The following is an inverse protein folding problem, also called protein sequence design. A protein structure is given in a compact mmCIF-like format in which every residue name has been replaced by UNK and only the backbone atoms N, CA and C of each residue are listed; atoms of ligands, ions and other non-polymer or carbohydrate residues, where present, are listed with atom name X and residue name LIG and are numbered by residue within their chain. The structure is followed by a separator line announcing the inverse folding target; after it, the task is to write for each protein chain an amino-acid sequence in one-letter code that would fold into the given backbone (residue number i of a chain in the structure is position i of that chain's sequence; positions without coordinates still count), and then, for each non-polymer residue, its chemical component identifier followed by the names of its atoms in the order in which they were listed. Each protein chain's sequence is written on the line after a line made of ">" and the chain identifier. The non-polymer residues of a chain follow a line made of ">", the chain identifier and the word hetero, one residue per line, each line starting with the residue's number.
data_IF_451107508562
#
_entry.id   IF_451107508562
#
_cell.length_a   1.000
_cell.length_b   1.000
_cell.length_c   1.000
_cell.angle_alpha   90.00
_cell.angle_beta   90.00
_cell.angle_gamma   90.00
#
_symmetry.space_group_name_H-M   'P 1'
#
loop_
_entity.id
_entity.type
_entity.pdbx_description
1 polymer ?
#
# COMPACT_ATOMS: atom_id res chain seq x y z
N UNK A 1 -10.43 18.81 7.67
CA UNK A 1 -10.74 18.56 8.93
C UNK A 1 -10.84 16.98 8.52
N UNK A 2 -10.05 16.09 10.19
CA UNK A 2 -10.50 14.66 10.55
C UNK A 2 -11.44 14.15 10.28
N UNK A 3 -11.83 13.14 9.34
CA UNK A 3 -13.02 12.37 9.24
C UNK A 3 -13.50 11.53 10.50
N UNK A 4 -12.97 11.51 11.59
CA UNK A 4 -13.44 10.93 12.53
C UNK A 4 -13.65 11.82 13.66
N UNK A 5 -14.37 10.89 14.69
CA UNK A 5 -15.07 12.04 16.03
C UNK A 5 -14.02 11.09 17.33
N UNK A 6 -13.30 11.79 18.11
CA UNK A 6 -12.90 11.42 18.95
C UNK A 6 -14.05 10.99 20.05
N UNK A 7 -14.25 9.86 20.61
CA UNK A 7 -15.58 9.23 21.88
C UNK A 7 -14.59 8.56 22.52
N UNK A 8 -15.32 8.44 23.93
CA UNK A 8 -14.83 7.58 25.02
C UNK A 8 -14.80 6.15 24.58
N UNK A 9 -13.92 5.05 25.83
CA UNK A 9 -14.02 3.68 25.36
C UNK A 9 -15.56 3.07 25.30
N UNK A 10 -16.23 3.71 26.41
CA UNK A 10 -17.60 3.44 26.32
C UNK A 10 -18.69 3.66 25.09
N UNK A 11 -18.18 4.64 24.42
CA UNK A 11 -19.23 5.09 23.28
C UNK A 11 -18.90 4.41 21.92
N UNK A 12 -17.57 4.06 22.20
CA UNK A 12 -17.02 3.39 20.79
C UNK A 12 -17.47 2.14 21.57
N UNK A 13 -17.26 1.22 22.73
CA UNK A 13 -17.75 -0.05 22.75
C UNK A 13 -19.43 -0.13 22.16
N UNK A 14 -19.86 0.63 22.95
CA UNK A 14 -21.92 0.83 22.86
C UNK A 14 -22.07 0.82 21.24
N UNK A 15 -21.54 1.23 20.43
CA UNK A 15 -21.11 1.34 19.02
C UNK A 15 -21.26 -0.04 18.12
N UNK A 16 -19.79 -0.66 18.51
CA UNK A 16 -19.57 -1.79 17.74
C UNK A 16 -19.85 -2.78 18.55
N UNK A 17 -20.10 -3.15 19.91
CA UNK A 17 -20.46 -4.48 20.26
C UNK A 17 -22.31 -5.01 19.68
N UNK A 18 -22.28 -4.93 18.75
CA UNK A 18 -23.34 -5.24 18.10
C UNK A 18 -22.71 -6.04 16.91
N UNK A 19 -21.82 -5.83 16.68
CA UNK A 19 -21.61 -6.78 15.12
C UNK A 19 -20.66 -8.08 15.71
N UNK A 20 -20.31 -8.93 15.27
CA UNK A 20 -18.93 -10.05 15.61
C UNK A 20 -17.80 -9.43 15.38
N UNK A 21 -16.54 -10.17 16.13
CA UNK A 21 -15.10 -9.54 15.96
C UNK A 21 -14.70 -10.49 14.83
N UNK A 22 -13.94 -9.57 14.11
CA UNK A 22 -13.54 -10.25 12.82
C UNK A 22 -12.48 -11.69 13.34
N UNK A 23 -12.80 -12.90 12.27
CA UNK A 23 -12.20 -13.86 12.38
C UNK A 23 -10.47 -13.59 12.09
N UNK A 24 -9.59 -14.45 12.45
CA UNK A 24 -8.25 -14.09 12.02
C UNK A 24 -8.21 -14.26 10.39
N UNK A 25 -8.97 -14.90 9.71
CA UNK A 25 -8.71 -15.09 8.14
C UNK A 25 -9.22 -13.73 7.79
N UNK A 26 -10.43 -13.31 8.30
CA UNK A 26 -10.85 -11.72 7.69
C UNK A 26 -9.87 -11.14 7.84
N UNK A 27 -8.95 -10.67 9.20
CA UNK A 27 -7.85 -9.84 9.50
C UNK A 27 -6.53 -9.84 8.33
N UNK A 28 -6.52 -11.53 8.01
CA UNK A 28 -5.57 -11.51 6.47
C UNK A 28 -6.15 -11.26 5.34
N UNK A 29 -7.05 -11.87 5.27
CA UNK A 29 -7.72 -11.38 3.92
C UNK A 29 -7.87 -9.67 3.85
N UNK A 30 -8.04 -8.94 4.98
CA UNK A 30 -8.16 -7.39 4.69
C UNK A 30 -6.92 -6.86 4.96
N UNK A 31 -5.45 -7.62 5.02
CA UNK A 31 -4.21 -6.85 5.08
C UNK A 31 -4.06 -7.46 3.92
N UNK A 32 -3.96 -8.51 3.01
CA UNK A 32 -4.11 -8.38 1.57
C UNK A 32 -4.93 -7.54 1.12
N UNK A 33 -5.94 -7.05 1.01
CA UNK A 33 -6.88 -6.23 0.63
C UNK A 33 -6.10 -4.67 0.25
N UNK A 34 -5.97 -4.15 1.54
CA UNK A 34 -5.47 -2.90 1.69
C UNK A 34 -4.07 -3.07 0.83
N UNK A 35 -3.06 -3.87 1.12
CA UNK A 35 -1.71 -3.85 0.22
C UNK A 35 -2.31 -4.12 -1.32
N UNK A 36 -2.91 -4.72 -1.97
CA UNK A 36 -3.07 -5.06 -3.36
C UNK A 36 -4.53 -4.53 -3.63
N UNK A 37 -5.02 -2.99 -2.94
CA UNK A 37 -5.99 -2.52 -3.48
C UNK A 37 -5.48 -1.41 -4.75
N UNK A 38 -6.16 -1.08 -5.62
CA UNK A 38 -5.63 -0.44 -6.91
C UNK A 38 -5.74 1.25 -6.54
N UNK A 39 -5.17 2.13 -6.44
CA UNK A 39 -4.76 3.27 -7.05
C UNK A 39 -4.61 4.05 -5.75
N UNK A 40 -4.85 4.10 -4.64
CA UNK A 40 -4.70 5.27 -3.60
C UNK A 40 -2.65 5.25 -3.33
N UNK A 41 -2.10 3.70 -3.90
CA UNK A 41 -0.54 4.01 -3.63
C UNK A 41 0.16 5.12 -4.65
N UNK A 42 -0.82 5.46 -5.81
CA UNK A 42 -0.36 6.14 -7.16
C UNK A 42 -0.39 7.79 -6.49
N UNK A 43 -1.18 8.21 -5.20
CA UNK A 43 -0.88 9.31 -4.62
C UNK A 43 0.08 9.62 -3.20
N UNK A 44 0.38 8.33 -2.97
CA UNK A 44 0.94 8.49 -1.54
C UNK A 44 2.00 9.69 -2.05
N UNK A 45 2.79 10.66 -1.44
CA UNK A 45 4.07 11.44 -1.12
C UNK A 45 5.25 10.48 -1.24
N UNK A 46 6.26 10.87 -1.96
CA UNK A 46 7.71 10.34 -1.30
C UNK A 46 8.03 10.84 0.12
N UNK A 47 8.23 12.49 0.00
CA UNK A 47 8.33 12.74 1.34
C UNK A 47 7.43 12.60 2.49
N UNK A 48 6.18 12.55 2.43
CA UNK A 48 5.16 12.14 3.29
C UNK A 48 4.76 11.29 3.65
N UNK A 49 4.71 10.81 2.82
CA UNK A 49 3.79 8.77 2.71
C UNK A 49 2.43 9.56 2.31
N UNK A 50 1.75 8.68 2.84
CA UNK A 50 0.16 8.70 3.00
C UNK A 50 -0.40 8.02 4.26
N UNK A 51 -1.47 8.50 5.40
CA UNK A 51 -1.64 7.96 6.75
C UNK A 51 -3.00 7.67 6.72
N UNK A 52 -3.11 6.09 7.44
CA UNK A 52 -3.98 5.09 7.31
C UNK A 52 -4.29 5.07 8.55
N UNK A 53 -5.69 4.84 9.03
CA UNK A 53 -6.37 4.66 9.68
C UNK A 53 -6.81 2.92 9.77
N UNK A 54 -6.86 1.85 10.33
CA UNK A 54 -7.43 0.53 10.55
C UNK A 54 -8.62 0.86 11.26
N UNK A 55 -9.89 0.61 11.57
CA UNK A 55 -10.56 0.29 12.44
C UNK A 55 -11.47 -0.57 12.44
N UNK A 56 -12.62 -0.96 13.45
CA UNK A 56 -13.70 -1.51 13.23
C UNK A 56 -14.73 -0.64 13.61
N UNK A 57 -15.67 -0.90 12.32
CA UNK A 57 -16.81 0.14 12.07
C UNK A 57 -18.29 -0.56 11.16
N UNK A 58 -19.74 -0.86 12.36
CA UNK A 58 -20.40 -1.47 11.94
C UNK A 58 -20.63 -1.33 10.45
N UNK A 59 -20.49 -0.15 10.43
CA UNK A 59 -21.07 0.32 9.11
C UNK A 59 -20.12 0.05 7.47
N UNK A 60 -19.19 -0.98 7.92
CA UNK A 60 -17.83 -1.19 6.96
C UNK A 60 -18.80 -2.07 5.54
N UNK A 61 -17.94 -1.60 4.28
CA UNK A 61 -18.75 -2.07 3.37
C UNK A 61 -20.24 -1.52 2.81
N UNK A 62 -20.81 -0.68 3.00
CA UNK A 62 -22.21 0.00 2.88
C UNK A 62 -21.80 0.87 1.66
N UNK A 63 -20.65 1.12 1.12
CA UNK A 63 -20.18 2.38 0.44
C UNK A 63 -19.09 1.72 -0.28
N UNK A 64 -19.04 0.48 -0.18
CA UNK A 64 -18.14 -0.25 -1.30
C UNK A 64 -18.33 0.25 -2.52
N UNK A 65 -16.91 0.56 -3.41
CA UNK A 65 -17.47 0.04 -4.72
C UNK A 65 -18.37 -0.92 -5.03
N UNK A 66 -19.55 -0.74 -5.91
CA UNK A 66 -20.01 -1.97 -6.68
C UNK A 66 -19.30 -2.71 -7.51
N UNK A 67 -17.69 -2.13 -8.10
CA UNK A 67 -17.41 -2.78 -9.49
C UNK A 67 -16.16 -2.93 -9.16
N UNK A 68 -15.02 -2.22 -8.51
CA UNK A 68 -13.19 -2.07 -8.54
C UNK A 68 -13.20 -1.58 -7.36
N UNK A 69 -12.15 -2.68 -6.20
CA UNK A 69 -11.57 -3.32 -6.42
C UNK A 69 -12.73 -4.98 -6.48
N UNK A 70 -12.50 -5.87 -6.97
CA UNK A 70 -13.42 -6.90 -6.91
C UNK A 70 -12.99 -7.77 -5.76
N UNK A 71 -13.67 -8.18 -4.64
CA UNK A 71 -13.82 -8.91 -3.61
C UNK A 71 -13.68 -10.59 -3.78
N UNK A 72 -13.44 -11.16 -3.13
CA UNK A 72 -13.39 -12.76 -3.08
C UNK A 72 -15.00 -13.30 -3.30
N UNK A 73 -15.84 -12.21 -3.23
CA UNK A 73 -17.33 -12.99 -2.37
C UNK A 73 -18.17 -12.43 -3.39
N UNK A 74 -17.90 -11.05 -4.13
CA UNK A 74 -19.13 -10.39 -4.33
C UNK A 74 -18.98 -8.78 -4.07
N UNK A 75 -19.12 -7.49 -4.63
CA UNK A 75 -18.60 -6.60 -4.10
C UNK A 75 -20.39 -5.52 -3.31
N UNK A 76 -20.96 -6.77 -2.93
CA UNK A 76 -22.04 -6.15 -1.97
C UNK A 76 -21.73 -5.93 -0.31
N UNK A 77 -22.45 -5.38 0.58
CA UNK A 77 -21.94 -5.74 2.11
C UNK A 77 -21.81 -6.65 2.37
N UNK A 78 -22.91 -7.73 2.02
CA UNK A 78 -22.82 -9.28 2.74
C UNK A 78 -21.37 -10.05 2.80
N UNK A 79 -21.27 -9.88 1.49
CA UNK A 79 -20.18 -10.30 0.61
C UNK A 79 -18.42 -10.17 1.20
N UNK A 80 -18.76 -8.35 1.56
CA UNK A 80 -17.49 -7.54 2.22
C UNK A 80 -17.35 -7.58 3.36
N UNK A 81 -18.52 -8.57 4.65
CA UNK A 81 -18.57 -8.80 5.82
C UNK A 81 -18.05 -10.29 5.70
N UNK A 82 -18.25 -10.98 5.14
CA UNK A 82 -18.10 -12.34 4.66
C UNK A 82 -16.57 -12.36 4.38
N UNK A 83 -15.79 -11.48 3.68
CA UNK A 83 -14.61 -11.07 3.32
C UNK A 83 -13.62 -10.79 4.35
N UNK A 84 -14.10 -9.86 4.92
CA UNK A 84 -13.55 -8.72 6.22
C UNK A 84 -14.11 -8.53 6.57
N UNK A 85 -15.29 -8.79 7.18
CA UNK A 85 -16.37 -8.57 8.81
C UNK A 85 -16.49 -7.00 9.13
N UNK A 86 -16.28 -6.70 9.47
CA UNK A 86 -16.50 -5.28 9.95
C UNK A 86 -15.52 -4.58 9.77
N UNK A 87 -14.06 -4.82 9.39
CA UNK A 87 -12.74 -4.09 9.23
C UNK A 87 -13.21 -2.86 8.40
N UNK A 88 -12.50 -1.85 8.67
CA UNK A 88 -12.58 -1.14 7.39
C UNK A 88 -11.24 -0.21 7.69
N UNK A 89 -10.58 1.02 6.81
CA UNK A 89 -9.73 1.89 6.83
C UNK A 89 -9.84 3.19 6.27
N UNK A 90 -9.34 3.70 6.85
CA UNK A 90 -8.97 5.38 5.58
C UNK A 90 -7.48 5.67 5.75
N UNK A 91 -7.92 6.65 4.22
CA UNK A 91 -6.27 6.98 4.43
C UNK A 91 -6.38 8.85 3.88
N UNK A 92 -5.11 9.42 4.58
CA UNK A 92 -4.91 10.92 3.85
C UNK A 92 -3.96 10.45 2.83
N UNK A 93 -3.54 10.79 1.47
CA UNK A 93 -2.91 11.03 0.72
C UNK A 93 -2.24 12.33 0.61
N UNK A 94 -0.75 12.52 1.27
CA UNK A 94 -0.27 13.81 1.38
C UNK A 94 0.43 14.51 -0.17
N UNK A 95 -0.25 14.11 -1.44
CA UNK A 95 0.61 14.32 -2.67
C UNK A 95 -0.10 15.71 -3.04
N UNK A 96 -1.39 16.28 -2.84
CA UNK A 96 -2.03 16.78 -3.38
C UNK A 96 -2.94 18.03 -2.17
N UNK A 97 -2.42 18.66 -1.41
CA UNK A 97 -2.96 19.05 -0.18
C UNK A 97 -4.62 18.71 -0.17
N UNK A 98 -4.78 17.47 -0.03
CA UNK A 98 -6.21 16.94 -0.06
C UNK A 98 -6.01 16.74 1.66
N UNK A 99 -7.10 17.45 2.12
CA UNK A 99 -7.08 17.83 3.74
C UNK A 99 -8.00 16.34 4.08
N UNK A 100 -7.84 15.62 3.29
CA UNK A 100 -9.47 14.68 3.38
C UNK A 100 -9.18 13.36 3.31
N UNK A 101 -9.56 12.78 4.05
CA UNK A 101 -9.57 11.31 4.31
C UNK A 101 -10.72 10.50 2.89
N UNK A 102 -10.02 9.68 2.44
CA UNK A 102 -10.57 8.90 1.21
C UNK A 102 -10.50 6.99 1.98
N UNK A 103 -11.25 6.43 1.00
CA UNK A 103 -11.74 5.12 1.12
C UNK A 103 -11.53 4.12 -0.30
N UNK A 104 -11.00 3.07 -0.27
CA UNK A 104 -10.88 2.00 -1.66
C UNK A 104 -10.35 2.81 -2.80
N UNK A 105 -11.50 3.55 -3.58
CA UNK A 105 -10.99 3.68 -5.01
C UNK A 105 -11.64 5.42 -5.14
N UNK A 106 -11.91 6.14 -3.96
CA UNK A 106 -13.12 7.31 -3.90
C UNK A 106 -12.73 8.89 -3.29
N UNK A 107 -12.42 10.11 -3.71
CA UNK A 107 -12.42 10.85 -3.31
C UNK A 107 -13.46 11.51 -2.66
N UNK A 108 -14.93 10.84 -3.09
CA UNK A 108 -16.52 11.23 -2.77
C UNK A 108 -16.68 10.81 -0.98
N UNK A 109 -15.78 11.30 -0.38
CA UNK A 109 -16.56 11.78 0.58
C UNK A 109 -17.40 13.07 0.35
N UNK A 110 -19.02 12.61 0.30
CA UNK A 110 -19.39 14.75 0.36
C UNK A 110 -19.47 14.89 1.52
N UNK A 111 -20.00 16.22 1.33
CA UNK A 111 -19.73 16.78 2.66
C UNK A 111 -21.13 16.61 3.67
N UNK A 112 -20.77 15.55 4.61
CA UNK A 112 -21.27 14.95 5.50
C UNK A 112 -21.36 13.79 6.16
N UNK A 113 -20.58 12.62 5.01
CA UNK A 113 -20.74 11.89 4.75
C UNK A 113 -19.99 10.58 6.28
N UNK A 114 -19.63 10.79 6.89
CA UNK A 114 -18.71 10.57 7.85
C UNK A 114 -18.04 10.79 9.35
N UNK A 115 -19.14 10.21 9.85
CA UNK A 115 -18.74 10.82 11.20
C UNK A 115 -18.09 8.87 12.44
N UNK A 116 -17.41 8.56 11.68
CA UNK A 116 -16.37 7.46 11.83
C UNK A 116 -15.82 7.88 13.62
N UNK A 117 -16.59 6.50 14.68
CA UNK A 117 -16.22 7.14 15.93
C UNK A 117 -14.87 6.31 16.32
N UNK A 118 -13.57 6.44 17.15
CA UNK A 118 -12.38 6.48 17.29
C UNK A 118 -12.12 7.05 18.89
N UNK A 119 -11.61 6.16 19.14
CA UNK A 119 -11.11 6.28 20.63
C UNK A 119 -9.41 6.81 20.08
N UNK A 120 -8.98 8.02 21.30
CA UNK A 120 -7.31 8.37 21.51
C UNK A 120 -6.89 7.00 21.02
N UNK A 121 -7.08 6.14 22.20
CA UNK A 121 -5.92 4.84 21.71
C UNK A 121 -6.29 4.14 20.66
N UNK A 122 -7.62 3.84 20.32
CA UNK A 122 -7.29 3.26 19.41
C UNK A 122 -6.54 3.93 17.86
N UNK A 123 -6.84 5.13 17.36
CA UNK A 123 -5.84 6.06 16.62
C UNK A 123 -4.66 6.05 17.29
N UNK A 124 -3.79 6.23 18.22
CA UNK A 124 -2.64 5.84 18.57
C UNK A 124 -2.00 4.25 17.80
N UNK A 125 -2.61 3.61 18.02
CA UNK A 125 -2.43 1.91 17.90
C UNK A 125 -2.52 1.14 16.48
N UNK A 126 -3.74 2.18 15.70
CA UNK A 126 -3.71 1.85 14.53
C UNK A 126 -3.37 2.67 13.12
N UNK A 127 -3.27 3.74 13.69
CA UNK A 127 -2.52 5.07 12.66
C UNK A 127 -1.09 4.42 12.21
N UNK A 128 -0.83 4.41 10.95
CA UNK A 128 0.32 4.46 10.47
C UNK A 128 0.74 5.15 9.05
N UNK A 129 2.02 5.03 8.84
CA UNK A 129 2.41 5.46 7.17
C UNK A 129 2.91 4.95 6.00
N UNK A 130 2.46 4.95 5.20
CA UNK A 130 2.40 4.08 3.75
C UNK A 130 3.64 4.83 2.90
N UNK A 131 4.23 4.60 2.32
CA UNK A 131 5.44 5.13 1.33
C UNK A 131 4.98 4.36 -0.25
N UNK A 132 5.27 4.99 -1.29
CA UNK A 132 4.87 4.49 -2.60
C UNK A 132 5.20 3.13 -2.91
N UNK A 133 6.40 2.52 -2.38
CA UNK A 133 6.82 1.21 -1.84
C UNK A 133 5.99 0.14 -1.87
N UNK A 134 4.92 0.20 -1.65
CA UNK A 134 3.61 -0.39 -1.06
C UNK A 134 3.23 -1.26 -2.62
N UNK A 135 2.77 -0.25 -3.80
CA UNK A 135 2.49 -1.31 -4.96
C UNK A 135 2.79 -2.19 -5.26
N UNK A 136 1.96 -3.08 -5.67
CA UNK A 136 2.42 -5.01 -6.25
C UNK A 136 2.19 -4.97 -7.60
N UNK A 137 1.54 -3.68 -8.08
CA UNK A 137 2.23 -3.96 -9.65
C UNK A 137 3.92 -2.98 -10.02
N UNK A 138 5.04 -3.44 -9.09
CA UNK A 138 6.01 -2.90 -9.68
C UNK A 138 6.27 -1.29 -8.83
N UNK A 139 7.40 -0.90 -9.31
CA UNK A 139 7.76 0.36 -9.01
C UNK A 139 7.59 1.80 -9.38
N UNK A 140 6.47 1.28 -10.73
CA UNK A 140 6.33 2.90 -11.06
C UNK A 140 5.49 3.70 -10.61
N UNK A 141 4.83 3.65 -9.57
CA UNK A 141 4.50 4.48 -8.70
C UNK A 141 5.37 4.93 -8.11
N UNK A 142 6.94 4.71 -7.75
CA UNK A 142 7.58 5.80 -7.03
C UNK A 142 8.34 6.38 -8.66
N UNK A 143 8.29 6.25 -9.46
CA UNK A 143 8.95 7.20 -10.49
C UNK A 143 8.00 7.62 -11.73
N UNK A 144 6.59 7.18 -11.25
CA UNK A 144 5.42 7.97 -11.86
C UNK A 144 5.58 9.77 -12.28
N UNK A 145 5.31 10.09 -13.19
CA UNK A 145 5.70 11.00 -14.13
C UNK A 145 5.15 12.85 -13.26
N UNK A 146 4.72 12.46 -11.85
CA UNK A 146 4.26 13.72 -11.19
C UNK A 146 5.74 14.32 -10.91
N UNK A 147 5.51 15.78 -11.16
CA UNK A 147 6.40 16.71 -11.40
C UNK A 147 7.11 16.51 -9.87
N UNK A 148 6.12 16.10 -8.79
CA UNK A 148 6.81 16.74 -7.18
C UNK A 148 7.72 15.70 -6.82
N UNK A 149 7.76 14.25 -7.93
CA UNK A 149 8.56 12.68 -7.15
C UNK A 149 9.58 13.38 -7.67
N UNK A 150 10.14 13.75 -8.45
CA UNK A 150 10.86 13.83 -9.34
C UNK A 150 12.21 15.14 -8.51
N UNK A 151 11.33 16.11 -7.95
CA UNK A 151 11.91 16.87 -7.35
C UNK A 151 11.95 16.45 -5.79
N UNK A 152 11.42 15.38 -5.29
CA UNK A 152 11.20 14.99 -3.83
C UNK A 152 12.42 13.68 -4.02
N UNK A 153 12.90 12.98 -5.28
CA UNK A 153 14.37 12.67 -5.22
C UNK A 153 15.67 13.44 -5.32
N UNK A 154 15.20 14.15 -5.76
CA UNK A 154 16.46 15.32 -5.39
C UNK A 154 16.39 15.85 -4.49
N UNK A 155 15.53 16.41 -3.86
CA UNK A 155 15.85 16.87 -2.51
C UNK A 155 16.36 15.78 -1.40
N UNK A 156 16.02 14.48 -1.59
CA UNK A 156 16.59 13.41 -0.97
C UNK A 156 17.77 13.26 -1.75
N UNK A 157 18.41 12.90 -2.44
CA UNK A 157 19.69 13.22 -2.74
C UNK A 157 20.64 14.51 -2.15
N UNK A 158 20.15 15.37 -1.95
CA UNK A 158 20.71 16.22 -1.31
C UNK A 158 20.89 16.64 0.05
N UNK A 159 20.00 15.44 0.98
CA UNK A 159 19.95 15.64 1.73
C UNK A 159 18.61 16.34 2.47
N UNK A 160 18.09 17.07 1.94
CA UNK A 160 17.38 18.10 2.46
C UNK A 160 16.05 17.52 3.20
N UNK A 161 16.09 16.19 3.08
CA UNK A 161 14.94 15.40 4.03
C UNK A 161 15.24 14.20 3.66
N UNK A 162 15.10 12.65 5.24
CA UNK A 162 15.15 11.91 5.13
C UNK A 162 14.03 10.78 5.34
N UNK A 163 14.07 9.65 4.44
CA UNK A 163 12.97 8.78 4.34
C UNK A 163 13.47 7.77 5.47
N UNK A 164 12.52 7.05 6.38
CA UNK A 164 11.98 5.74 6.67
C UNK A 164 13.14 4.75 5.64
N UNK A 165 14.23 3.93 6.34
CA UNK A 165 14.73 2.93 5.17
C UNK A 165 15.48 3.37 3.92
N UNK A 166 15.99 5.09 4.65
CA UNK A 166 16.68 5.69 3.67
C UNK A 166 17.93 4.58 2.86
N UNK A 167 18.70 3.96 3.21
CA UNK A 167 19.32 3.47 2.87
C UNK A 167 19.33 2.18 1.34
N UNK A 168 18.09 1.62 2.21
CA UNK A 168 17.52 0.69 1.08
C UNK A 168 16.89 1.38 -0.20
N UNK A 169 16.34 2.88 0.36
CA UNK A 169 15.62 2.94 -1.01
C UNK A 169 16.42 3.84 -1.83
N UNK A 170 17.62 4.08 -1.06
CA UNK A 170 18.72 4.49 -2.21
C UNK A 170 19.43 3.65 -2.68
N UNK A 171 19.34 2.53 -1.95
CA UNK A 171 20.45 1.34 -2.91
C UNK A 171 19.33 0.61 -3.81
N UNK A 172 18.03 0.68 -4.12
CA UNK A 172 16.73 0.45 -5.39
C UNK A 172 16.91 1.41 -5.99
N UNK A 173 17.11 2.71 -5.88
CA UNK A 173 17.57 3.67 -6.95
C UNK A 173 18.74 3.45 -7.69
N UNK A 174 19.85 3.08 -6.84
CA UNK A 174 21.19 2.80 -7.14
C UNK A 174 21.16 1.36 -8.68
N UNK A 175 20.21 0.74 -7.76
CA UNK A 175 20.26 -0.52 -8.52
C UNK A 175 19.39 -0.49 -9.91
N UNK A 176 18.27 0.22 -9.99
CA UNK A 176 16.96 0.83 -10.77
C UNK A 176 17.79 1.68 -11.89
N UNK A 177 18.60 2.61 -11.28
CA UNK A 177 19.64 4.02 -12.36
C UNK A 177 20.75 2.34 -13.49
N UNK A 178 21.27 1.66 -12.74
CA UNK A 178 22.15 0.68 -13.32
C UNK A 178 21.37 -0.51 -14.46
N UNK A 179 20.11 -0.71 -13.77
CA UNK A 179 19.18 -1.29 -14.89
C UNK A 179 19.24 -1.36 -15.74
N UNK A 180 18.30 0.40 -16.14
CA UNK A 180 17.85 1.22 -17.00
C UNK A 180 19.34 0.86 -18.03
N UNK A 181 20.39 1.82 -17.12
CA UNK A 181 21.70 1.93 -17.98
C UNK A 181 22.38 0.56 -18.73
N UNK A 182 21.91 -0.54 -18.16
CA UNK A 182 22.21 -1.59 -18.87
C UNK A 182 21.53 -2.11 -20.18
N UNK A 183 19.90 -1.60 -19.80
CA UNK A 183 19.01 -1.77 -20.33
C UNK A 183 19.71 -1.30 -22.23
N UNK A 184 19.20 0.28 -21.59
CA UNK A 184 19.79 1.34 -22.45
C UNK A 184 21.07 0.86 -23.56
N UNK A 185 21.80 -0.11 -22.98
CA UNK A 185 23.22 -0.23 -23.78
C UNK A 185 23.05 -1.41 -24.55
N UNK A 186 21.82 -2.23 -24.17
CA UNK A 186 21.21 -3.48 -25.43
C UNK A 186 21.10 -3.17 -26.86
N UNK A 187 21.63 -4.52 -27.82
CA UNK A 187 21.65 -4.18 -29.13
C UNK A 187 20.47 -4.05 -29.44
N UNK A 188 19.79 -3.75 -30.44
CA UNK A 188 18.57 -4.13 -31.51
C UNK A 188 18.49 -5.68 -30.87
N UNK A 189 19.09 -6.34 -31.21
CA UNK A 189 19.36 -7.75 -31.35
C UNK A 189 19.21 -8.32 -29.79
N UNK A 190 19.77 -7.61 -29.27
CA UNK A 190 19.62 -8.49 -27.56
C UNK A 190 18.69 -8.23 -27.11
N UNK A 191 17.63 -6.86 -27.24
CA UNK A 191 16.16 -6.54 -27.00
C UNK A 191 16.03 -7.07 -26.92
N UNK A 192 15.91 -7.73 -28.87
CA UNK A 192 14.62 -8.72 -29.60
C UNK A 192 15.34 -10.02 -28.50
N UNK A 193 15.79 -10.53 -28.16
CA UNK A 193 16.62 -11.64 -27.68
C UNK A 193 16.10 -12.34 -26.16
N UNK A 194 15.89 -10.67 -25.57
CA UNK A 194 15.19 -10.89 -24.25
C UNK A 194 13.36 -10.86 -24.19
N UNK A 195 13.15 -10.31 -25.19
CA UNK A 195 11.66 -10.37 -25.34
C UNK A 195 11.34 -11.50 -25.76
N UNK A 196 11.98 -12.34 -26.21
CA UNK A 196 11.61 -13.71 -26.94
C UNK A 196 10.59 -14.97 -25.82
N UNK A 197 9.71 -14.66 -26.29
CA UNK A 197 8.97 -16.44 -25.23
C UNK A 197 10.36 -17.55 -24.69
N UNK A 198 10.14 -17.70 -23.67
CA UNK A 198 10.93 -18.73 -23.17
C UNK A 198 10.67 -20.17 -24.40
N UNK A 199 9.39 -20.49 -24.59
CA UNK A 199 9.61 -21.22 -25.46
C UNK A 199 10.78 -21.48 -26.54
N UNK A 200 10.98 -20.25 -27.50
CA UNK A 200 11.58 -19.65 -28.51
C UNK A 200 12.85 -19.71 -28.14
N UNK A 201 13.40 -19.50 -26.57
CA UNK A 201 14.67 -19.03 -26.57
C UNK A 201 15.49 -21.04 -26.63
N UNK A 202 16.47 -20.40 -27.05
CA UNK A 202 17.66 -21.74 -27.42
C UNK A 202 18.02 -21.47 -25.78
N UNK A 203 18.04 -22.40 -25.00
CA UNK A 203 18.98 -22.17 -23.69
C UNK A 203 20.09 -21.27 -23.53
N UNK A 204 21.11 -22.08 -24.63
CA UNK A 204 22.67 -21.40 -25.18
C UNK A 204 22.58 -20.38 -25.16
N UNK A 205 21.96 -20.06 -25.77
CA UNK A 205 22.11 -18.11 -26.27
C UNK A 205 21.83 -16.75 -25.59
N UNK A 206 21.07 -16.74 -24.48
CA UNK A 206 21.00 -16.05 -23.55
C UNK A 206 21.91 -16.55 -22.45
N UNK A 207 22.52 -17.49 -22.10
CA UNK A 207 23.33 -18.14 -21.08
C UNK A 207 25.16 -17.47 -21.98
N UNK A 208 25.03 -17.30 -23.13
CA UNK A 208 26.53 -16.70 -23.43
C UNK A 208 26.30 -15.12 -23.61
N UNK A 209 25.64 -14.57 -23.54
CA UNK A 209 25.35 -12.82 -24.12
C UNK A 209 25.82 -12.33 -22.82
N UNK A 210 27.07 -11.50 -22.28
CA UNK A 210 27.56 -11.13 -21.14
C UNK A 210 26.48 -9.83 -20.88
N UNK A 211 25.74 -9.10 -21.68
CA UNK A 211 25.28 -8.08 -21.88
C UNK A 211 23.45 -8.49 -21.49
N UNK A 212 23.21 -9.31 -21.62
CA UNK A 212 21.80 -9.68 -21.39
C UNK A 212 21.70 -10.20 -19.77
N UNK A 213 23.30 -10.85 -19.34
CA UNK A 213 23.54 -11.84 -17.91
C UNK A 213 23.13 -10.24 -17.00
N UNK A 214 24.47 -9.63 -17.37
CA UNK A 214 24.19 -8.30 -16.49
C UNK A 214 22.81 -7.84 -16.35
N UNK A 215 22.41 -7.42 -17.68
CA UNK A 215 21.09 -6.54 -17.16
C UNK A 215 20.40 -7.55 -16.48
N UNK A 216 20.17 -8.95 -16.58
CA UNK A 216 19.46 -9.87 -15.54
C UNK A 216 19.41 -10.12 -14.68
N UNK A 217 21.06 -9.84 -13.81
CA UNK A 217 21.11 -9.73 -12.25
C UNK A 217 21.12 -7.98 -12.12
N UNK A 218 21.35 -7.46 -12.44
CA UNK A 218 20.89 -6.06 -12.56
C UNK A 218 19.27 -5.75 -11.98
N UNK A 219 18.18 -6.61 -12.80
CA UNK A 219 17.06 -6.48 -12.89
C UNK A 219 16.62 -7.42 -11.83
N UNK A 220 16.94 -8.63 -11.11
CA UNK A 220 16.68 -9.08 -10.02
C UNK A 220 17.08 -8.20 -8.95
N UNK A 221 18.44 -7.81 -8.54
CA UNK A 221 19.03 -7.27 -7.56
C UNK A 221 17.76 -6.04 -6.94
N UNK A 222 17.13 -5.09 -8.42
CA UNK A 222 16.60 -4.26 -8.08
C UNK A 222 14.96 -4.72 -8.04
N UNK A 223 14.49 -6.01 -8.62
CA UNK A 223 13.67 -6.29 -8.13
C UNK A 223 13.26 -6.40 -6.68
N UNK A 224 14.49 -7.66 -6.07
CA UNK A 224 14.71 -7.76 -4.86
C UNK A 224 14.63 -6.72 -3.54
N UNK A 225 15.45 -5.64 -4.28
CA UNK A 225 15.31 -4.64 -3.37
C UNK A 225 13.94 -3.53 -2.49
N UNK A 226 12.97 -4.10 -4.44
CA UNK A 226 12.07 -3.22 -4.27
C UNK A 226 11.25 -4.51 -3.09
N UNK A 227 11.46 -5.64 -3.31
CA UNK A 227 10.13 -6.30 -2.47
C UNK A 227 10.85 -5.99 -1.15
N UNK A 228 11.55 -6.13 -0.52
CA UNK A 228 12.19 -5.50 0.85
C UNK A 228 11.31 -4.15 1.22
N UNK A 229 11.70 -3.26 0.81
CA UNK A 229 10.78 -2.10 0.83
C UNK A 229 9.28 -2.38 0.46
N UNK A 230 8.86 -2.73 -0.08
CA UNK A 230 7.16 -3.22 -0.06
C UNK A 230 6.71 -4.30 1.04
N UNK A 231 7.46 -5.26 1.54
CA UNK A 231 7.61 -6.32 2.76
C UNK A 231 7.46 -5.24 3.90
N UNK A 232 8.35 -4.43 4.24
CA UNK A 232 8.14 -3.20 5.45
C UNK A 232 6.58 -2.68 4.96
N UNK A 233 6.03 -2.21 4.00
CA UNK A 233 5.26 -1.57 4.09
C UNK A 233 4.12 -2.49 4.56
N UNK A 234 4.05 -3.50 3.93
CA UNK A 234 3.21 -4.63 4.07
C UNK A 234 2.81 -4.91 5.76
N UNK A 235 4.21 -5.13 6.91
CA UNK A 235 4.31 -5.26 8.01
C UNK A 235 3.53 -4.24 8.74
N UNK A 236 4.07 -2.83 8.00
CA UNK A 236 3.02 -1.86 9.18
C UNK A 236 1.34 -2.30 8.66
N UNK A 237 0.53 -2.91 7.79
CA UNK A 237 -0.78 -2.77 8.09
C UNK A 237 -0.59 -3.79 8.84
N UNK A 238 -0.31 -4.81 8.82
CA UNK A 238 -0.02 -6.25 9.63
C UNK A 238 -0.13 -5.76 10.91
N UNK A 239 0.87 -4.61 11.72
CA UNK A 239 0.97 -5.00 13.09
C UNK A 239 -0.44 -3.77 13.37
N UNK A 240 -0.46 -3.03 12.54
CA UNK A 240 -1.96 -2.27 12.83
C UNK A 240 -3.31 -3.02 13.45
N UNK A 241 -3.33 -3.85 12.07
CA UNK A 241 -4.29 -4.88 12.27
C UNK A 241 -4.48 -6.09 13.49
N UNK A 242 -2.98 -5.66 14.12
CA UNK A 242 -2.61 -7.14 15.07
C UNK A 242 -3.15 -6.16 16.41
N UNK A 243 -2.70 -5.03 16.34
CA UNK A 243 -2.80 -4.12 17.49
C UNK A 243 -4.45 -3.72 17.44
N UNK A 244 -5.21 -3.48 16.25
CA UNK A 244 -6.75 -3.32 16.24
C UNK A 244 -7.68 -4.57 17.10
N UNK A 245 -6.90 -5.62 16.97
CA UNK A 245 -7.16 -6.81 17.44
C UNK A 245 -7.01 -7.04 18.91
N UNK A 246 -6.16 -6.46 18.95
CA UNK A 246 -5.36 -6.38 20.73
C UNK A 246 -6.49 -5.63 21.63
N UNK A 247 -6.84 -4.36 21.04
CA UNK A 247 -7.71 -3.47 21.13
C UNK A 247 -9.02 -3.65 21.72
N UNK A 248 -9.73 -4.50 20.71
CA UNK A 248 -11.09 -4.93 20.72
C UNK A 248 -11.09 -6.28 21.67
N UNK A 249 -9.81 -6.95 21.43
CA UNK A 249 -10.27 -8.18 22.66
C UNK A 249 -10.19 -7.27 23.66
N UNK A 250 -9.17 -6.39 24.37
CA UNK A 250 -8.80 -5.62 25.66
C UNK A 250 -10.97 -5.58 25.97
N UNK A 251 -11.00 -4.69 24.96
CA UNK A 251 -12.49 -3.41 24.92
C UNK A 251 -13.57 -4.79 25.05
N UNK A 252 -13.80 -5.69 24.70
CA UNK A 252 -14.82 -6.62 25.25
C UNK A 252 -14.83 -7.39 26.66
N UNK A 253 -13.24 -7.33 27.14
CA UNK A 253 -13.38 -8.54 28.43
C UNK A 253 -13.12 -7.48 29.39
N UNK A 254 -13.52 -6.18 29.33
CA UNK A 254 -14.21 -5.01 30.30
C UNK A 254 -15.47 -4.34 30.36
#
# INVERSE_FOLDING_TARGET
>A
MARYHIVSKEVYLDTVRQVPLPTPLQYERFAAHITNVHSWYKHLSLRFGGHFIVFFDPNAGNVYPSQHPKLPFGNDTENYHKAFGHLSYMYVSNARLKRHYSRDDEDTFREGEVNVKITEELLAHTSFVLYPYINHNGFDSIFNAYIDRQHDIQALRKGEYTLPHQDLFLEFMQNYELTETAYNNLSEQETQLLWQPQENQTEGVIETNPAIQNYELLESQTEETYQQLRQIECEKIILALRNLRKYLEELYNH
#
